data_IF_686615063873
#
_entry.id   IF_686615063873
#
_cell.length_a   1.000
_cell.length_b   1.000
_cell.length_c   1.000
_cell.angle_alpha   90.00
_cell.angle_beta   90.00
_cell.angle_gamma   90.00
#
_symmetry.space_group_name_H-M   'P 1'
#
loop_
_entity.id
_entity.type
_entity.pdbx_description
1 polymer ?
#
# COMPACT_ATOMS: atom_id res chain seq x y z
N UNK A 1 123.07 -22.66 -33.93
CA UNK A 1 122.10 -23.67 -33.04
C UNK A 1 122.39 -22.44 -32.11
N UNK A 2 123.15 -22.10 -31.51
CA UNK A 2 122.78 -20.99 -29.98
C UNK A 2 122.26 -20.15 -30.23
N UNK A 3 122.21 -18.99 -30.90
CA UNK A 3 121.23 -18.01 -31.22
C UNK A 3 119.89 -18.65 -30.82
N UNK A 4 119.26 -19.32 -31.47
CA UNK A 4 117.63 -19.86 -31.42
C UNK A 4 117.47 -20.60 -30.06
N UNK A 5 118.05 -20.98 -29.54
CA UNK A 5 117.88 -21.42 -28.13
C UNK A 5 117.94 -20.49 -26.81
N UNK A 6 119.10 -18.66 -26.91
CA UNK A 6 118.55 -17.86 -26.55
C UNK A 6 117.23 -17.36 -26.85
N UNK A 7 116.96 -17.15 -28.25
CA UNK A 7 115.86 -16.46 -28.58
C UNK A 7 114.66 -17.43 -27.87
N UNK A 8 114.45 -18.50 -28.38
CA UNK A 8 113.64 -19.17 -27.52
C UNK A 8 112.93 -19.44 -25.93
N UNK A 9 114.24 -19.16 -25.36
CA UNK A 9 114.50 -19.21 -23.69
C UNK A 9 113.66 -17.88 -23.72
N UNK A 10 114.35 -16.53 -24.10
CA UNK A 10 114.04 -15.57 -23.55
C UNK A 10 112.17 -15.12 -24.37
N UNK A 11 111.79 -15.47 -25.49
CA UNK A 11 110.23 -15.70 -25.94
C UNK A 11 109.54 -16.42 -24.54
N UNK A 12 110.09 -17.32 -24.28
CA UNK A 12 109.38 -18.67 -23.02
C UNK A 12 109.31 -17.40 -21.99
N UNK A 13 110.41 -16.82 -21.44
CA UNK A 13 110.37 -16.23 -20.50
C UNK A 13 109.44 -14.67 -20.30
N UNK A 14 109.28 -14.35 -21.24
CA UNK A 14 108.26 -13.05 -21.71
C UNK A 14 107.37 -13.80 -21.74
N UNK A 15 107.05 -14.96 -22.34
CA UNK A 15 105.51 -15.60 -22.30
C UNK A 15 105.06 -15.80 -21.04
N UNK A 16 105.43 -16.27 -19.86
CA UNK A 16 105.51 -16.76 -18.59
C UNK A 16 105.36 -15.55 -17.99
N UNK A 17 106.34 -14.58 -18.33
CA UNK A 17 105.73 -13.04 -17.68
C UNK A 17 104.58 -12.50 -17.54
N UNK A 18 104.29 -12.51 -19.11
CA UNK A 18 102.87 -12.07 -19.65
C UNK A 18 101.88 -12.82 -19.27
N UNK A 19 101.61 -13.97 -19.34
CA UNK A 19 100.81 -14.85 -18.65
C UNK A 19 100.51 -14.74 -16.84
N UNK A 20 101.66 -14.68 -16.26
CA UNK A 20 101.27 -14.12 -14.79
C UNK A 20 101.07 -12.84 -14.54
N UNK A 21 100.88 -11.78 -14.99
CA UNK A 21 100.24 -10.37 -15.50
C UNK A 21 99.15 -10.76 -15.48
N UNK A 22 98.61 -11.32 -16.69
CA UNK A 22 97.59 -11.40 -17.26
C UNK A 22 96.33 -12.39 -15.88
N UNK A 23 96.97 -13.34 -15.57
CA UNK A 23 96.26 -13.93 -14.66
C UNK A 23 96.21 -13.59 -13.36
N UNK A 24 96.87 -12.40 -12.97
CA UNK A 24 96.84 -11.59 -11.81
C UNK A 24 95.61 -10.59 -12.15
N UNK A 25 95.95 -10.07 -13.19
CA UNK A 25 95.04 -9.10 -13.50
C UNK A 25 93.23 -9.27 -13.58
N UNK A 26 93.42 -10.52 -13.85
CA UNK A 26 92.01 -11.63 -13.92
C UNK A 26 91.12 -12.02 -12.82
N UNK A 27 92.49 -12.22 -11.47
CA UNK A 27 91.95 -12.15 -10.58
C UNK A 27 91.36 -11.18 -9.61
N UNK A 28 92.32 -10.23 -9.94
CA UNK A 28 91.87 -8.72 -9.76
C UNK A 28 90.45 -8.17 -10.12
N UNK A 29 90.21 -8.40 -11.28
CA UNK A 29 88.88 -8.45 -12.32
C UNK A 29 88.07 -9.00 -11.49
N UNK A 30 87.84 -10.40 -10.96
CA UNK A 30 86.90 -10.91 -10.82
C UNK A 30 87.08 -10.70 -9.28
N UNK A 31 87.82 -10.80 -8.20
CA UNK A 31 87.42 -10.09 -6.86
C UNK A 31 86.57 -8.65 -7.01
N UNK A 32 87.06 -7.59 -8.20
CA UNK A 32 86.54 -6.91 -8.49
C UNK A 32 84.84 -6.95 -8.11
N UNK A 33 84.47 -7.73 -9.58
CA UNK A 33 83.16 -8.27 -10.06
C UNK A 33 82.43 -8.83 -8.70
N UNK A 34 83.28 -9.36 -7.84
CA UNK A 34 82.36 -10.25 -6.84
C UNK A 34 82.22 -9.38 -5.51
N UNK A 35 82.70 -8.65 -5.44
CA UNK A 35 82.72 -6.87 -4.61
C UNK A 35 81.17 -5.95 -5.47
N UNK A 36 81.41 -6.12 -6.53
CA UNK A 36 80.15 -5.49 -7.20
C UNK A 36 79.01 -5.92 -7.21
N UNK A 37 78.96 -7.09 -7.62
CA UNK A 37 78.06 -7.78 -7.53
C UNK A 37 76.93 -8.19 -5.83
N UNK A 38 78.23 -7.98 -4.77
CA UNK A 38 77.57 -8.16 -3.49
C UNK A 38 76.80 -7.23 -2.99
N UNK A 39 77.55 -5.67 -3.47
CA UNK A 39 77.24 -4.63 -3.18
C UNK A 39 75.61 -4.05 -3.81
N UNK A 40 75.43 -4.12 -5.39
CA UNK A 40 74.12 -4.19 -5.96
C UNK A 40 73.17 -5.59 -5.30
N UNK A 41 73.58 -6.31 -4.74
CA UNK A 41 72.89 -7.74 -4.07
C UNK A 41 72.19 -6.68 -2.25
N UNK A 42 73.16 -6.10 -2.02
CA UNK A 42 72.71 -5.50 -0.99
C UNK A 42 72.01 -3.95 -0.93
N UNK A 43 72.48 -3.53 -1.84
CA UNK A 43 71.28 -2.55 -2.62
C UNK A 43 69.77 -2.90 -2.94
N UNK A 44 69.93 -3.75 -3.99
CA UNK A 44 68.71 -3.96 -3.96
C UNK A 44 67.61 -4.90 -3.04
N UNK A 45 68.42 -5.39 -1.91
CA UNK A 45 67.76 -5.82 -0.75
C UNK A 45 67.16 -4.42 0.01
N UNK A 46 68.06 -3.53 0.34
CA UNK A 46 67.60 -2.51 0.79
C UNK A 46 66.88 -1.89 -0.13
N UNK A 47 66.32 -2.08 -1.68
CA UNK A 47 65.48 -1.01 -2.64
C UNK A 47 64.41 -1.69 -2.17
N UNK A 48 64.51 -3.07 -2.27
CA UNK A 48 62.77 -3.75 -1.99
C UNK A 48 62.25 -3.83 -0.59
N UNK A 49 63.58 -3.59 0.26
CA UNK A 49 62.69 -3.10 1.51
C UNK A 49 61.89 -2.15 2.02
N UNK A 50 62.41 -0.62 1.52
CA UNK A 50 62.48 0.68 1.29
C UNK A 50 60.68 0.66 0.05
N UNK A 51 61.19 0.12 -1.05
CA UNK A 51 59.82 -0.01 -1.40
C UNK A 51 58.20 -0.76 -0.76
N UNK A 52 58.62 -1.56 -0.30
CA UNK A 52 57.60 -2.62 0.33
C UNK A 52 57.01 -1.83 1.63
N UNK A 53 57.98 -0.68 2.07
CA UNK A 53 57.59 0.00 3.46
C UNK A 53 56.82 0.96 2.39
N UNK A 54 57.34 1.75 1.94
CA UNK A 54 56.59 3.01 0.76
C UNK A 54 55.20 2.59 0.23
N UNK A 55 55.43 1.31 -0.06
CA UNK A 55 53.72 0.87 -0.54
C UNK A 55 53.22 0.52 0.35
N UNK A 56 53.32 0.09 1.57
CA UNK A 56 52.38 -0.46 2.90
C UNK A 56 51.65 1.10 3.13
N UNK A 57 52.82 2.20 3.14
CA UNK A 57 52.59 3.35 3.54
C UNK A 57 51.30 4.04 2.70
N UNK A 58 52.08 4.13 1.29
CA UNK A 58 50.97 4.55 0.14
C UNK A 58 49.51 3.72 0.35
N UNK A 59 49.61 2.93 0.31
CA UNK A 59 48.44 1.97 0.61
C UNK A 59 47.45 1.91 1.77
N UNK A 60 48.00 2.45 3.02
CA UNK A 60 47.98 2.36 4.20
C UNK A 60 47.05 3.96 4.17
N UNK A 61 47.25 5.34 3.37
CA UNK A 61 47.41 6.59 3.45
C UNK A 61 45.95 6.25 2.49
N UNK A 62 46.00 5.42 1.42
CA UNK A 62 45.18 5.83 0.18
C UNK A 62 43.58 4.88 1.21
N UNK A 63 43.52 4.27 1.89
CA UNK A 63 42.70 3.40 2.46
C UNK A 63 42.03 4.17 3.59
N UNK A 64 43.23 4.89 4.08
CA UNK A 64 42.38 5.87 5.39
C UNK A 64 41.82 7.30 4.84
N UNK A 65 42.01 7.44 3.82
CA UNK A 65 41.62 8.84 2.92
C UNK A 65 40.16 8.03 2.17
N UNK A 66 40.18 7.14 1.75
CA UNK A 66 38.62 6.23 1.14
C UNK A 66 37.72 5.83 1.92
N UNK A 67 38.11 5.04 2.88
CA UNK A 67 37.40 4.56 3.36
C UNK A 67 36.58 5.65 4.24
N UNK A 68 36.67 6.34 5.16
CA UNK A 68 35.98 7.41 5.74
C UNK A 68 35.31 7.99 4.60
N UNK A 69 35.64 8.94 3.70
CA UNK A 69 34.79 9.44 2.56
C UNK A 69 33.23 8.23 2.52
N UNK A 70 33.57 7.20 2.07
CA UNK A 70 32.89 6.16 1.84
C UNK A 70 31.47 5.83 2.74
N UNK A 71 32.44 5.77 4.16
CA UNK A 71 31.35 5.34 5.19
C UNK A 71 30.57 6.41 5.67
N UNK A 72 30.91 7.52 5.74
CA UNK A 72 30.11 9.09 5.43
C UNK A 72 29.11 9.22 4.54
N UNK A 73 29.06 8.69 3.34
CA UNK A 73 28.47 8.80 2.15
C UNK A 73 26.96 7.69 2.76
N UNK A 74 27.73 6.80 3.05
CA UNK A 74 26.56 5.68 4.02
C UNK A 74 26.13 6.12 5.01
N UNK A 75 26.63 6.78 5.68
CA UNK A 75 26.05 7.20 7.24
C UNK A 75 24.79 8.62 6.91
N UNK A 76 25.39 9.37 5.97
CA UNK A 76 24.31 10.11 5.11
C UNK A 76 22.85 9.66 4.72
N UNK A 77 22.95 8.50 4.14
CA UNK A 77 22.33 7.74 3.00
C UNK A 77 21.48 7.31 4.35
N UNK A 78 21.59 6.34 4.82
CA UNK A 78 21.05 6.00 6.41
C UNK A 78 20.37 6.69 7.05
N UNK A 79 20.84 8.10 7.73
CA UNK A 79 19.82 8.49 8.46
C UNK A 79 19.01 9.38 7.57
N UNK A 80 19.32 10.00 6.20
CA UNK A 80 17.90 10.02 5.44
C UNK A 80 17.06 9.16 5.14
N UNK A 81 16.92 7.59 4.62
CA UNK A 81 16.57 6.77 5.46
C UNK A 81 15.42 6.49 6.16
N UNK A 82 16.54 6.78 7.34
CA UNK A 82 15.62 6.88 8.80
C UNK A 82 14.51 7.93 9.35
N UNK A 83 15.12 9.09 8.64
CA UNK A 83 14.08 10.68 8.72
C UNK A 83 13.10 10.22 7.47
N UNK A 84 13.06 9.60 6.32
CA UNK A 84 12.09 9.48 5.85
C UNK A 84 10.71 8.15 6.17
N UNK A 85 11.53 6.96 6.45
CA UNK A 85 10.92 6.09 7.31
C UNK A 85 9.88 6.67 8.32
N UNK A 86 10.56 7.53 9.30
CA UNK A 86 9.98 8.45 10.55
C UNK A 86 8.82 9.09 10.04
N UNK A 87 8.59 9.60 9.00
CA UNK A 87 8.05 10.81 8.11
C UNK A 87 6.78 10.14 7.26
N UNK A 88 7.22 9.18 6.85
CA UNK A 88 6.34 7.80 6.72
C UNK A 88 5.00 7.49 7.83
N UNK A 89 6.24 6.92 8.58
CA UNK A 89 5.24 6.72 9.63
C UNK A 89 4.10 7.63 10.49
N UNK A 90 4.62 8.33 10.73
CA UNK A 90 4.08 9.81 11.36
C UNK A 90 2.52 10.01 10.06
N UNK A 91 2.68 9.89 9.34
CA UNK A 91 2.03 10.04 7.94
C UNK A 91 0.67 9.06 7.88
N UNK A 92 1.23 7.80 8.25
CA UNK A 92 0.61 6.54 8.06
C UNK A 92 -0.28 6.64 9.16
N UNK A 93 -0.15 7.09 10.49
CA UNK A 93 -1.07 7.29 11.90
C UNK A 93 -2.37 8.77 11.57
N UNK A 94 -1.58 9.61 10.90
CA UNK A 94 -2.22 10.41 10.62
C UNK A 94 -3.41 9.98 9.73
N UNK A 95 -3.08 9.29 8.55
CA UNK A 95 -3.61 8.74 7.86
C UNK A 95 -4.93 7.90 8.41
N UNK A 96 -4.68 6.60 9.14
CA UNK A 96 -5.49 5.31 9.61
C UNK A 96 -6.41 6.53 10.38
N UNK A 97 -6.06 7.34 11.10
CA UNK A 97 -7.07 7.87 11.98
C UNK A 97 -7.82 9.02 11.10
N UNK A 98 -7.75 9.33 9.82
CA UNK A 98 -8.56 10.31 9.02
C UNK A 98 -9.57 8.95 8.36
N UNK A 99 -9.03 8.31 7.95
CA UNK A 99 -9.75 6.95 7.37
C UNK A 99 -10.70 6.23 8.43
N UNK A 100 -10.64 6.17 9.99
CA UNK A 100 -11.28 5.91 10.79
C UNK A 100 -12.56 6.60 11.11
N UNK A 101 -12.23 7.81 11.31
CA UNK A 101 -13.51 9.12 11.15
C UNK A 101 -14.40 9.29 9.66
N UNK A 102 -13.50 8.64 8.46
CA UNK A 102 -14.41 8.80 7.31
C UNK A 102 -15.12 7.26 7.36
N UNK A 103 -15.19 6.31 7.94
CA UNK A 103 -15.63 5.02 8.13
C UNK A 103 -16.77 5.35 8.97
N UNK A 104 -16.55 5.80 10.16
CA UNK A 104 -17.53 6.41 10.55
C UNK A 104 -18.93 7.13 10.52
N UNK A 105 -18.30 8.10 9.94
CA UNK A 105 -19.21 8.95 8.63
C UNK A 105 -19.79 8.17 7.87
N UNK A 106 -19.36 7.29 7.48
CA UNK A 106 -20.18 6.54 6.06
C UNK A 106 -21.42 5.37 6.60
N UNK A 107 -20.42 4.93 7.87
CA UNK A 107 -21.44 4.09 8.73
C UNK A 107 -22.62 4.61 9.01
N UNK A 108 -22.83 5.57 9.88
CA UNK A 108 -23.79 6.54 10.44
C UNK A 108 -24.79 6.77 9.21
N UNK A 109 -24.38 7.49 7.43
CA UNK A 109 -24.63 7.65 6.58
C UNK A 109 -25.31 6.18 6.29
N UNK A 110 -24.82 5.76 6.46
CA UNK A 110 -25.61 4.36 6.03
C UNK A 110 -26.75 3.62 6.68
N UNK A 111 -26.27 4.17 7.71
CA UNK A 111 -27.52 3.46 9.29
C UNK A 111 -28.68 4.12 8.98
N UNK A 112 -28.46 6.07 8.82
CA UNK A 112 -29.48 6.90 8.72
C UNK A 112 -30.58 6.88 7.54
N UNK A 113 -29.76 6.40 6.05
CA UNK A 113 -29.96 6.49 4.98
C UNK A 113 -31.33 4.67 5.05
N UNK A 114 -30.62 3.74 5.24
CA UNK A 114 -31.73 2.23 5.53
C UNK A 114 -32.73 2.97 6.24
N UNK A 115 -32.52 3.65 7.59
CA UNK A 115 -33.60 3.72 8.93
C UNK A 115 -34.64 4.63 8.01
N UNK A 116 -34.05 5.80 7.62
CA UNK A 116 -35.49 6.98 6.55
C UNK A 116 -36.10 5.90 5.47
N UNK A 117 -35.04 4.98 4.84
CA UNK A 117 -36.30 4.29 3.87
C UNK A 117 -37.09 3.33 4.46
N UNK A 118 -36.35 2.87 5.25
CA UNK A 118 -37.73 1.39 6.05
C UNK A 118 -39.14 2.61 6.82
N UNK A 119 -38.61 3.43 7.44
CA UNK A 119 -39.43 4.33 8.33
C UNK A 119 -40.24 5.13 7.26
N UNK A 120 -39.80 5.49 6.01
CA UNK A 120 -40.24 6.24 5.35
C UNK A 120 -41.62 5.38 4.24
N UNK A 121 -40.88 4.30 4.17
CA UNK A 121 -41.71 3.38 3.49
C UNK A 121 -43.12 2.39 4.67
N UNK A 122 -42.78 2.40 5.52
CA UNK A 122 -44.00 2.08 6.80
C UNK A 122 -44.66 3.26 7.06
N UNK A 123 -44.38 4.43 7.26
CA UNK A 123 -45.11 5.81 7.50
C UNK A 123 -46.00 5.28 6.05
N UNK A 124 -45.93 5.39 4.53
CA UNK A 124 -46.41 5.66 3.51
C UNK A 124 -47.33 4.47 3.86
N UNK A 125 -47.00 3.19 4.22
CA UNK A 125 -48.19 1.56 4.26
C UNK A 125 -48.88 2.46 5.47
N UNK A 126 -48.77 2.87 6.45
CA UNK A 126 -49.16 2.79 7.35
C UNK A 126 -50.46 4.07 6.81
N UNK A 127 -50.11 4.77 6.86
CA UNK A 127 -51.21 6.08 6.13
C UNK A 127 -51.82 5.44 5.15
N UNK A 128 -51.77 5.13 3.96
CA UNK A 128 -52.24 4.39 2.98
C UNK A 128 -53.38 3.23 3.33
N UNK A 129 -53.00 2.29 4.34
CA UNK A 129 -54.32 1.47 4.66
C UNK A 129 -55.04 1.73 5.45
N UNK A 130 -54.75 3.60 5.72
CA UNK A 130 -55.41 3.97 7.26
C UNK A 130 -56.64 4.97 5.95
N UNK A 131 -55.93 5.54 4.97
CA UNK A 131 -57.23 5.86 3.69
C UNK A 131 -57.70 4.93 3.39
N UNK A 132 -57.56 3.85 2.92
CA UNK A 132 -58.12 2.58 2.29
C UNK A 132 -58.87 1.81 3.11
N UNK A 133 -59.12 1.92 5.12
CA UNK A 133 -60.52 1.32 5.56
C UNK A 133 -61.05 2.76 5.63
N UNK A 134 -60.63 4.13 5.39
CA UNK A 134 -61.96 5.30 5.37
C UNK A 134 -62.28 4.92 3.96
N UNK A 135 -61.76 4.45 3.01
CA UNK A 135 -62.69 4.84 2.05
C UNK A 135 -63.55 3.04 1.63
N UNK A 136 -63.08 2.50 2.26
CA UNK A 136 -63.75 0.95 2.33
C UNK A 136 -65.22 0.97 3.40
N UNK A 137 -65.01 1.90 4.37
CA UNK A 137 -65.92 2.16 5.02
C UNK A 137 -67.18 3.64 4.37
N UNK A 138 -66.56 4.12 4.06
CA UNK A 138 -67.61 4.96 2.56
C UNK A 138 -68.18 4.50 1.69
N UNK A 139 -67.42 3.43 1.18
CA UNK A 139 -68.30 2.14 0.41
C UNK A 139 -69.11 1.53 0.73
N UNK A 140 -68.72 1.14 2.44
CA UNK A 140 -69.93 0.43 3.10
C UNK A 140 -70.99 0.70 3.47
N UNK A 141 -70.81 1.77 3.93
CA UNK A 141 -71.72 3.06 4.01
C UNK A 141 -72.83 3.68 2.81
N UNK A 142 -71.96 3.70 1.65
CA UNK A 142 -73.17 3.64 0.25
C UNK A 142 -73.61 2.21 -0.32
N UNK A 143 -73.02 1.74 0.36
CA UNK A 143 -73.82 0.26 0.21
C UNK A 143 -75.21 0.03 0.89
N UNK A 144 -75.22 0.28 1.60
CA UNK A 144 -76.23 0.45 2.94
C UNK A 144 -76.75 1.27 2.85
N UNK A 145 -76.63 2.62 2.37
CA UNK A 145 -77.74 3.58 1.92
C UNK A 145 -78.31 3.00 0.50
N UNK A 146 -77.64 2.28 -0.21
CA UNK A 146 -78.76 1.86 -1.08
C UNK A 146 -79.57 0.82 -1.81
N UNK A 147 -79.88 0.20 0.02
CA UNK A 147 -81.19 0.10 0.67
C UNK A 147 -82.29 0.77 0.85
N UNK A 148 -82.28 2.45 0.73
CA UNK A 148 -83.18 2.82 0.85
C UNK A 148 -83.38 4.05 -0.68
N UNK A 149 -84.08 3.83 -1.28
CA UNK A 149 -84.17 4.89 -2.22
C UNK A 149 -84.89 6.08 -1.67
N UNK A 150 -84.23 7.14 -1.16
CA UNK A 150 -84.05 8.40 -1.32
C UNK A 150 -84.68 8.86 -2.30
N UNK A 151 -85.74 9.15 -3.09
CA UNK A 151 -86.18 10.09 -3.94
C UNK A 151 -86.55 11.55 -4.20
N UNK A 152 -86.15 12.24 -4.59
CA UNK A 152 -86.82 13.79 -4.71
C UNK A 152 -88.21 13.74 -5.39
N UNK A 153 -89.23 14.21 -4.60
CA UNK A 153 -90.70 14.63 -5.00
C UNK A 153 -90.43 15.85 -5.41
N UNK A 154 -90.91 16.69 -6.04
CA UNK A 154 -90.74 17.95 -6.07
C UNK A 154 -89.74 19.09 -5.00
N UNK A 155 -88.78 18.67 -5.10
CA UNK A 155 -88.20 19.05 -4.09
C UNK A 155 -87.82 18.96 -2.67
N UNK A 156 -88.48 18.00 -2.23
CA UNK A 156 -88.28 17.42 -1.39
C UNK A 156 -88.29 16.10 -0.83
N UNK A 157 -87.33 15.34 -0.03
CA UNK A 157 -86.88 14.31 0.52
C UNK A 157 -88.09 13.64 0.46
N UNK A 158 -88.88 12.18 -0.11
CA UNK A 158 -89.41 11.04 0.09
C UNK A 158 -88.86 10.18 -0.21
N UNK A 159 -89.31 9.48 0.74
CA UNK A 159 -89.11 7.40 0.59
C UNK A 159 -90.51 6.68 0.10
N UNK A 160 -89.85 6.33 -1.25
CA UNK A 160 -91.01 4.87 -1.51
C UNK A 160 -91.13 3.71 -0.69
N UNK A 161 -92.40 3.91 -0.23
CA UNK A 161 -92.90 2.54 0.75
C UNK A 161 -93.43 1.62 -0.13
N UNK A 162 -92.90 0.31 -0.07
CA UNK A 162 -93.93 -0.62 -0.71
C UNK A 162 -95.25 -1.26 -0.37
N UNK A 163 -96.53 -1.38 -1.26
CA UNK A 163 -97.85 -1.61 -1.09
C UNK A 163 -97.46 -2.90 -0.11
N UNK A 164 -98.15 -2.66 0.90
CA UNK A 164 -98.49 -3.80 2.12
C UNK A 164 -97.76 -3.58 3.23
N UNK A 165 -97.12 -2.09 3.65
CA UNK A 165 -95.97 -2.60 4.97
C UNK A 165 -96.65 -2.23 5.73
N UNK A 166 -96.50 -2.85 6.97
CA UNK A 166 -97.43 -2.87 8.67
C UNK A 166 -97.10 -1.61 9.21
N UNK A 167 -98.43 -0.45 8.81
CA UNK A 167 -98.14 0.51 9.64
C UNK A 167 -98.20 0.60 11.50
N UNK A 168 -97.31 1.20 12.06
CA UNK A 168 -97.20 1.36 13.22
C UNK A 168 -98.87 1.02 14.28
N UNK A 169 -99.40 0.30 14.92
CA UNK A 169 -100.96 0.38 15.55
C UNK A 169 -100.85 1.69 16.53
N UNK A 170 -100.21 2.45 17.08
CA UNK A 170 -100.26 3.44 17.94
C UNK A 170 -100.30 4.92 17.19
N UNK A 171 -99.35 4.93 16.14
CA UNK A 171 -99.22 6.11 15.33
C UNK A 171 -99.17 6.07 13.63
N UNK A 172 -100.19 6.26 12.79
CA UNK A 172 -100.35 6.11 11.45
C UNK A 172 -99.21 7.23 10.50
N UNK A 173 -98.53 7.90 11.14
CA UNK A 173 -97.56 8.81 10.68
C UNK A 173 -96.35 7.65 10.58
N UNK A 174 -96.16 7.08 11.28
CA UNK A 174 -94.93 6.02 11.46
C UNK A 174 -95.50 4.71 10.93
N UNK A 175 -93.85 3.56 10.17
CA UNK A 175 -94.35 2.57 9.37
C UNK A 175 -93.12 1.42 10.56
N UNK A 176 -93.19 0.46 10.66
CA UNK A 176 -92.57 -1.05 11.33
C UNK A 176 -91.64 -1.26 10.32
N UNK A 177 -90.47 -0.88 10.27
CA UNK A 177 -89.36 -1.41 9.53
C UNK A 177 -88.86 -2.60 10.55
N UNK A 178 -88.98 -3.87 9.97
CA UNK A 178 -88.93 -4.91 10.76
C UNK A 178 -87.83 -5.68 9.92
N UNK A 179 -86.37 -5.52 10.54
CA UNK A 179 -84.74 -5.41 9.84
C UNK A 179 -84.61 -7.30 9.90
N UNK A 180 -85.60 -8.06 10.45
CA UNK A 180 -85.95 -9.53 10.61
C UNK A 180 -86.11 -10.32 9.37
N UNK A 181 -86.30 -9.28 7.94
CA UNK A 181 -86.89 -10.26 7.13
C UNK A 181 -86.15 -10.08 5.63
N UNK A 182 -84.76 -9.41 5.77
CA UNK A 182 -83.76 -9.39 4.96
C UNK A 182 -82.69 -10.31 5.56
N UNK A 183 -82.66 -10.87 6.23
CA UNK A 183 -82.09 -12.07 6.58
C UNK A 183 -82.70 -13.37 5.78
N UNK A 184 -83.59 -13.10 5.43
CA UNK A 184 -83.95 -14.66 4.84
C UNK A 184 -84.45 -15.06 3.18
N UNK A 185 -84.25 -13.66 2.44
CA UNK A 185 -84.46 -13.23 1.25
C UNK A 185 -83.07 -13.95 0.34
N UNK A 186 -82.13 -14.11 0.87
CA UNK A 186 -80.87 -14.41 0.89
C UNK A 186 -80.44 -15.75 0.80
N UNK A 187 -81.56 -17.02 1.15
CA UNK A 187 -81.13 -17.89 0.37
C UNK A 187 -82.36 -18.72 0.10
N UNK A 188 -82.39 -18.27 -1.44
CA UNK A 188 -82.92 -18.96 -2.47
C UNK A 188 -82.35 -18.51 -3.75
#
# INVERSE_FOLDING_TARGET
>A
MEEFVTNAALLAGHLTQQCEKAAAAQDAAAAQLQRAATEVGQGVASGRAELAQSARAAVREALSQEIPAAVEAIGDTGDRLAALAEQLSRQQLAMATRLRMLTWKALIALALGGAAIVGGTAFFAWSNVQRAQQAKVEAQVLEALEQVSITSCDGRPCIKLEDGLQRWSRNDEYILVDTRNTAAAQKK
#
